data_IF_685920380178
#
_entry.id   IF_685920380178
#
_cell.length_a   1.000
_cell.length_b   1.000
_cell.length_c   1.000
_cell.angle_alpha   90.00
_cell.angle_beta   90.00
_cell.angle_gamma   90.00
#
_symmetry.space_group_name_H-M   'P 1'
#
loop_
_entity.id
_entity.type
_entity.pdbx_description
1 polymer ?
#
# COMPACT_ATOMS: atom_id res chain seq x y z
N UNK A 1 61.25 -25.58 0.54
CA UNK A 1 60.78 -24.21 0.65
C UNK A 1 59.10 -24.44 0.77
N UNK A 2 58.06 -25.06 2.12
CA UNK A 2 56.74 -25.16 1.10
C UNK A 2 56.19 -23.53 1.97
N UNK A 3 55.59 -22.99 1.05
CA UNK A 3 55.01 -21.57 1.55
C UNK A 3 52.85 -22.35 1.42
N UNK A 4 52.65 -22.47 2.54
CA UNK A 4 51.27 -22.02 2.85
C UNK A 4 50.25 -21.23 2.90
N UNK A 5 49.74 -21.56 1.52
CA UNK A 5 48.59 -20.08 1.30
C UNK A 5 47.35 -20.68 2.24
N UNK A 6 47.17 -19.48 3.28
CA UNK A 6 45.67 -19.57 4.15
C UNK A 6 44.76 -18.76 2.94
N UNK A 7 43.60 -19.74 2.44
CA UNK A 7 42.63 -19.44 1.89
C UNK A 7 41.78 -18.55 3.46
N UNK A 8 41.36 -17.45 3.78
CA UNK A 8 40.24 -16.68 4.50
C UNK A 8 39.08 -17.15 3.56
N UNK A 9 38.12 -17.92 4.05
CA UNK A 9 36.54 -17.91 3.41
C UNK A 9 35.96 -16.99 3.82
N UNK A 10 35.50 -15.91 3.47
CA UNK A 10 34.61 -14.92 4.23
C UNK A 10 33.13 -15.24 4.29
N UNK A 11 32.66 -15.66 5.06
CA UNK A 11 31.26 -16.41 5.65
C UNK A 11 30.49 -15.16 5.13
N UNK A 12 29.77 -15.34 4.07
CA UNK A 12 28.45 -14.32 3.85
C UNK A 12 27.24 -14.74 4.87
N UNK A 13 27.14 -13.30 5.54
CA UNK A 13 26.00 -13.15 6.24
C UNK A 13 24.83 -13.86 5.56
N UNK A 14 23.89 -14.50 6.33
CA UNK A 14 22.83 -15.05 5.81
C UNK A 14 22.05 -13.62 5.65
N UNK A 15 21.50 -13.63 3.82
CA UNK A 15 20.71 -12.52 3.70
C UNK A 15 18.81 -12.07 4.56
N UNK A 16 19.32 -11.09 4.85
CA UNK A 16 17.84 -10.99 6.28
C UNK A 16 16.97 -11.68 5.43
N UNK A 17 15.46 -12.18 5.64
CA UNK A 17 14.41 -12.60 5.07
C UNK A 17 13.85 -11.52 5.47
N UNK A 18 12.69 -11.31 4.40
CA UNK A 18 11.62 -10.12 4.32
C UNK A 18 10.86 -10.51 5.65
N UNK A 19 10.34 -9.65 6.61
CA UNK A 19 9.57 -9.06 7.44
C UNK A 19 9.34 -8.21 7.44
N UNK A 20 7.95 -8.09 8.49
CA UNK A 20 7.41 -7.04 9.29
C UNK A 20 8.36 -5.92 10.14
N UNK A 21 9.05 -7.27 10.46
CA UNK A 21 10.01 -6.18 11.68
C UNK A 21 11.36 -6.14 10.98
N UNK A 22 11.68 -6.50 9.89
CA UNK A 22 12.96 -6.04 8.78
C UNK A 22 12.53 -5.81 7.44
N UNK A 23 11.57 -4.66 7.64
CA UNK A 23 10.82 -3.94 6.10
C UNK A 23 11.99 -3.81 4.95
N UNK A 24 13.56 -3.29 5.22
CA UNK A 24 14.54 -2.64 4.72
C UNK A 24 14.95 -4.39 3.98
N UNK A 25 14.82 -5.63 4.12
CA UNK A 25 15.21 -6.85 3.85
C UNK A 25 13.58 -7.08 2.86
N UNK A 26 12.70 -6.38 2.50
CA UNK A 26 11.89 -6.64 1.61
C UNK A 26 11.81 -5.98 0.47
N UNK A 27 11.86 -6.59 -0.72
CA UNK A 27 12.41 -6.13 -2.12
C UNK A 27 11.03 -5.58 -2.58
N UNK A 28 10.02 -6.01 -2.35
CA UNK A 28 8.68 -5.32 -2.33
C UNK A 28 7.43 -5.24 -1.79
N UNK A 29 6.44 -5.32 -2.41
CA UNK A 29 4.89 -5.21 -1.34
C UNK A 29 4.77 -6.70 -1.48
N UNK A 30 4.75 -7.74 -2.59
CA UNK A 30 4.25 -9.15 -2.54
C UNK A 30 5.19 -9.64 -1.27
N UNK A 31 7.02 -9.51 -0.76
CA UNK A 31 7.53 -10.29 0.06
C UNK A 31 6.29 -9.69 1.37
N UNK A 32 6.27 -9.00 1.66
CA UNK A 32 5.53 -8.00 2.78
C UNK A 32 4.18 -8.85 2.93
N UNK A 33 3.24 -8.49 2.36
CA UNK A 33 1.78 -8.68 2.12
C UNK A 33 1.59 -10.48 2.29
N UNK A 34 2.45 -10.99 1.59
CA UNK A 34 2.64 -12.92 2.06
C UNK A 34 2.70 -13.18 3.46
N UNK A 35 3.39 -12.40 4.04
CA UNK A 35 2.98 -12.28 5.54
C UNK A 35 2.09 -12.72 5.87
N UNK A 36 1.92 -13.77 7.04
CA UNK A 36 0.59 -13.81 7.83
C UNK A 36 0.16 -13.01 9.08
N UNK A 37 1.46 -12.61 9.29
CA UNK A 37 1.87 -11.59 10.54
C UNK A 37 1.03 -9.98 10.05
N UNK A 38 1.20 -9.64 8.74
CA UNK A 38 0.76 -8.66 8.37
C UNK A 38 -0.58 -8.46 7.98
N UNK A 39 -0.98 -9.67 7.23
CA UNK A 39 -2.22 -9.41 7.09
C UNK A 39 -3.22 -9.72 8.45
N UNK A 40 -2.85 -10.10 9.05
CA UNK A 40 -3.21 -10.06 10.58
C UNK A 40 -3.26 -8.84 11.43
N UNK A 41 -1.93 -8.20 10.83
CA UNK A 41 -2.17 -6.57 11.12
C UNK A 41 -2.83 -5.65 10.47
N UNK A 42 -3.09 -5.64 9.33
CA UNK A 42 -4.15 -5.16 8.38
C UNK A 42 -5.51 -5.11 9.35
N UNK A 43 -5.78 -6.36 9.32
CA UNK A 43 -7.38 -6.73 9.78
C UNK A 43 -7.38 -6.06 11.37
N UNK A 44 -6.43 -6.35 11.86
CA UNK A 44 -6.92 -5.67 13.72
C UNK A 44 -6.95 -4.17 13.45
N UNK A 45 -5.73 -3.33 12.37
CA UNK A 45 -5.98 -2.01 12.09
C UNK A 45 -7.01 -1.70 11.51
N UNK A 46 -7.94 -1.80 10.76
CA UNK A 46 -9.38 -1.79 10.06
C UNK A 46 -10.39 -1.91 10.67
N UNK A 47 -10.27 -3.08 11.87
CA UNK A 47 -11.30 -3.87 12.36
C UNK A 47 -12.00 -4.61 11.02
N UNK A 48 -13.63 -4.61 11.74
CA UNK A 48 -14.71 -5.04 10.93
C UNK A 48 -15.76 -4.44 10.04
N UNK A 49 -14.99 -3.56 8.82
CA UNK A 49 -15.04 -2.22 9.06
C UNK A 49 -15.80 -2.81 7.38
N UNK A 50 -17.02 -2.29 6.78
CA UNK A 50 -17.30 -2.50 5.10
C UNK A 50 -17.59 -1.14 4.45
N UNK A 51 -17.20 -1.46 3.31
CA UNK A 51 -17.45 -0.29 2.49
C UNK A 51 -17.61 -0.99 0.82
N UNK A 52 -18.04 -0.11 -0.13
CA UNK A 52 -17.88 -0.10 -1.51
C UNK A 52 -16.46 0.72 -2.29
N UNK A 53 -15.63 0.25 -2.42
CA UNK A 53 -13.95 0.56 -2.72
C UNK A 53 -14.13 0.21 -3.53
N UNK A 54 -13.49 -1.27 -4.06
CA UNK A 54 -13.63 -2.22 -4.73
C UNK A 54 -14.45 -3.30 -5.51
N UNK A 55 -15.49 -3.18 -4.59
CA UNK A 55 -16.63 -4.15 -4.86
C UNK A 55 -17.50 -3.78 -3.50
N UNK A 56 -19.09 -4.16 -4.08
CA UNK A 56 -20.14 -3.63 -2.76
C UNK A 56 -20.02 -4.50 -1.55
N UNK A 57 -20.18 -3.44 -0.69
CA UNK A 57 -20.50 -4.61 0.98
C UNK A 57 -19.57 -5.26 1.51
N UNK A 58 -18.27 -5.13 0.95
CA UNK A 58 -16.77 -5.94 0.93
C UNK A 58 -16.24 -5.19 2.14
N UNK A 59 -15.59 -6.18 2.86
CA UNK A 59 -14.55 -6.05 4.29
C UNK A 59 -13.34 -5.49 3.52
N UNK A 60 -13.72 -4.16 4.97
CA UNK A 60 -12.54 -3.23 4.07
C UNK A 60 -11.30 -3.84 4.24
N UNK A 61 -10.86 -4.71 5.23
CA UNK A 61 -9.67 -5.34 5.50
C UNK A 61 -9.13 -6.53 4.71
N UNK A 62 -10.24 -7.19 3.66
CA UNK A 62 -10.08 -8.19 2.22
C UNK A 62 -9.82 -7.25 1.07
N UNK A 63 -10.59 -6.01 1.00
CA UNK A 63 -10.24 -5.24 0.15
C UNK A 63 -9.05 -4.54 -0.20
N UNK A 64 -8.27 -4.55 1.39
CA UNK A 64 -6.67 -3.75 1.50
C UNK A 64 -6.22 -5.00 0.95
N UNK A 65 -5.79 -5.72 1.30
CA UNK A 65 -4.99 -7.20 0.94
C UNK A 65 -5.31 -7.22 -0.47
N UNK A 66 -6.41 -7.36 -0.79
CA UNK A 66 -6.11 -7.50 -2.72
C UNK A 66 -5.69 -6.72 -3.07
N UNK A 67 -5.53 -4.98 -3.01
CA UNK A 67 -5.17 -4.09 -3.79
C UNK A 67 -3.70 -4.41 -3.35
N UNK A 68 -2.92 -5.34 -2.39
CA UNK A 68 -2.00 -5.42 -2.32
C UNK A 68 -1.11 -6.38 -2.41
N UNK A 69 -1.63 -7.14 -3.13
CA UNK A 69 -1.28 -8.45 -3.58
C UNK A 69 -1.23 -8.77 -4.94
N UNK A 70 -1.15 -7.65 -5.50
CA UNK A 70 -1.12 -7.77 -7.31
C UNK A 70 0.63 -7.46 -7.54
N UNK A 71 0.46 -6.99 -8.39
CA UNK A 71 2.06 -6.33 -9.18
C UNK A 71 2.86 -5.77 -8.25
N UNK A 72 3.50 -5.59 -7.72
CA UNK A 72 4.05 -4.60 -6.75
C UNK A 72 5.19 -3.40 -6.84
N UNK A 73 5.58 -1.99 -6.44
CA UNK A 73 5.58 -1.45 -6.93
C UNK A 73 7.24 -1.63 -6.10
N UNK A 74 8.15 -0.55 -6.24
CA UNK A 74 9.24 -0.79 -5.30
C UNK A 74 8.87 0.25 -3.94
N UNK A 75 9.08 -0.17 -3.06
CA UNK A 75 9.12 0.24 -1.60
C UNK A 75 9.93 1.74 -1.38
N UNK A 76 9.46 2.68 -1.12
CA UNK A 76 9.50 4.36 -0.83
C UNK A 76 9.99 4.99 0.39
N UNK A 77 10.47 5.00 0.80
CA UNK A 77 10.86 5.97 2.22
C UNK A 77 9.66 7.28 2.33
N UNK A 78 9.57 7.30 3.53
CA UNK A 78 8.42 8.80 4.02
C UNK A 78 9.37 9.04 5.24
N UNK A 79 10.56 10.06 5.00
CA UNK A 79 11.33 10.05 6.11
C UNK A 79 11.95 8.54 6.74
N UNK A 80 11.98 8.40 8.02
CA UNK A 80 12.19 6.77 8.49
C UNK A 80 11.10 6.11 8.21
N UNK A 81 9.88 6.43 7.81
CA UNK A 81 9.10 5.50 7.44
C UNK A 81 8.83 4.64 6.04
N UNK A 82 8.48 3.60 5.82
CA UNK A 82 8.05 2.97 4.03
C UNK A 82 6.92 2.93 3.73
N UNK A 83 6.82 3.27 2.51
CA UNK A 83 5.69 3.03 1.95
C UNK A 83 5.63 1.58 0.72
N UNK A 84 4.72 0.85 1.07
CA UNK A 84 4.40 -0.36 0.08
C UNK A 84 3.41 -0.28 -0.66
N UNK A 85 3.71 -0.23 -2.18
CA UNK A 85 2.56 0.03 -2.57
C UNK A 85 2.29 -1.50 -3.79
N UNK A 86 0.79 -1.68 -4.67
CA UNK A 86 0.75 -2.25 -5.34
C UNK A 86 -0.29 -2.23 -5.91
N UNK A 87 -0.80 -2.76 -7.33
CA UNK A 87 -2.35 -2.71 -7.50
C UNK A 87 -2.86 -4.25 -7.59
N UNK A 88 -4.23 -3.92 -7.72
CA UNK A 88 -5.28 -5.02 -7.77
C UNK A 88 -4.75 -6.13 -8.75
N UNK A 89 -4.95 -7.48 -8.55
CA UNK A 89 -4.60 -8.28 -9.59
C UNK A 89 -5.59 -7.96 -11.11
N UNK A 90 -5.55 -7.99 -12.03
CA UNK A 90 -6.10 -7.59 -13.17
C UNK A 90 -7.20 -6.24 -13.46
N UNK A 91 -7.17 -5.28 -12.51
CA UNK A 91 -7.12 -4.51 -12.11
C UNK A 91 -6.07 -3.29 -11.68
N UNK A 92 -5.23 -2.87 -12.84
CA UNK A 92 -4.21 -2.05 -12.21
C UNK A 92 -4.71 -1.02 -11.86
N UNK A 93 -5.01 -0.45 -12.09
CA UNK A 93 -5.91 1.59 -11.43
C UNK A 93 -6.04 1.46 -10.33
N UNK A 94 -6.88 0.17 -9.63
CA UNK A 94 -6.93 0.15 -8.43
C UNK A 94 -5.54 -0.56 -7.64
N UNK A 95 -5.59 0.05 -7.04
CA UNK A 95 -3.91 0.36 -6.01
C UNK A 95 -4.39 0.54 -4.36
N UNK A 96 -3.48 0.10 -4.04
CA UNK A 96 -3.15 -0.22 -2.18
C UNK A 96 -1.78 0.41 -2.00
N UNK A 97 -1.81 0.88 -0.47
CA UNK A 97 -0.76 1.34 -0.05
C UNK A 97 -0.60 0.88 1.39
N UNK A 98 0.40 0.51 2.30
CA UNK A 98 0.68 0.67 3.39
C UNK A 98 2.06 1.21 3.99
N UNK A 99 1.24 1.90 4.70
CA UNK A 99 2.98 2.81 5.51
C UNK A 99 2.96 2.03 6.64
N UNK A 100 4.55 1.49 6.86
CA UNK A 100 4.40 0.82 7.80
C UNK A 100 6.00 1.98 8.61
N UNK A 101 6.29 2.20 9.99
CA UNK A 101 7.08 2.48 11.03
C UNK A 101 8.40 1.47 10.52
N UNK A 102 10.04 1.98 11.62
CA UNK A 102 10.75 0.75 11.39
C UNK A 102 10.36 -0.45 11.83
N UNK A 103 9.45 -0.67 12.76
CA UNK A 103 9.50 -1.38 13.72
C UNK A 103 8.41 -2.33 13.11
N UNK A 104 7.87 -2.03 11.96
CA UNK A 104 6.74 -2.66 11.31
C UNK A 104 5.29 -2.52 11.88
N UNK A 105 5.06 -1.57 12.15
CA UNK A 105 3.75 -1.03 12.49
C UNK A 105 3.11 -0.12 11.57
N UNK A 106 2.15 -0.41 11.83
CA UNK A 106 1.38 0.17 10.21
C UNK A 106 0.74 1.90 10.64
N UNK A 107 0.93 2.66 10.20
CA UNK A 107 0.97 4.03 10.42
C UNK A 107 -0.30 4.48 9.73
N UNK A 108 -0.23 4.22 8.38
CA UNK A 108 -1.64 4.54 7.68
C UNK A 108 -1.72 3.33 6.45
N UNK A 109 -3.19 3.02 6.20
CA UNK A 109 -3.15 2.03 4.76
C UNK A 109 -4.25 2.89 3.95
N UNK A 110 -4.09 2.68 2.74
CA UNK A 110 -4.85 3.84 1.71
C UNK A 110 -5.19 2.35 0.37
N UNK A 111 -6.02 2.81 -0.16
CA UNK A 111 -6.61 2.41 -1.48
C UNK A 111 -7.39 3.87 -2.31
N UNK A 112 -6.43 3.59 -3.81
CA UNK A 112 -6.57 4.38 -4.51
C UNK A 112 -7.72 3.39 -5.48
N UNK A 113 -9.05 3.80 -5.70
CA UNK A 113 -10.18 3.13 -6.44
C UNK A 113 -10.72 3.61 -7.31
N UNK A 114 -11.38 3.46 -8.69
CA UNK A 114 -12.29 3.96 -9.39
C UNK A 114 -13.97 3.55 -8.83
N UNK A 115 -15.05 4.75 -8.48
CA UNK A 115 -15.50 4.61 -7.72
C UNK A 115 -16.85 3.98 -8.54
N UNK A 116 -16.78 2.82 -9.21
CA UNK A 116 -17.14 2.24 -9.97
C UNK A 116 -18.35 0.81 -8.99
N UNK A 117 -17.90 0.82 -8.37
CA UNK A 117 -19.01 0.08 -6.82
C UNK A 117 -19.86 0.90 -6.21
N UNK A 118 -20.04 2.10 -6.62
CA UNK A 118 -20.81 3.31 -5.92
C UNK A 118 -21.75 4.28 -6.74
N UNK A 119 -20.88 4.39 -7.85
CA UNK A 119 -21.19 5.85 -8.56
C UNK A 119 -22.33 5.37 -9.83
N UNK A 120 -23.15 6.27 -10.31
CA UNK A 120 -24.02 6.31 -11.72
C UNK A 120 -22.49 5.99 -12.47
N UNK A 121 -22.77 4.84 -13.42
CA UNK A 121 -21.92 4.42 -14.27
C UNK A 121 -21.19 5.16 -15.36
N UNK A 122 -21.77 6.62 -15.06
CA UNK A 122 -21.21 7.62 -16.42
C UNK A 122 -19.83 8.12 -16.19
N UNK A 123 -19.23 8.09 -14.28
CA UNK A 123 -18.19 8.99 -13.93
C UNK A 123 -16.88 7.79 -13.60
N UNK A 124 -17.53 6.47 -13.38
CA UNK A 124 -17.04 5.62 -12.30
C UNK A 124 -15.79 5.37 -12.87
N UNK A 125 -15.10 5.62 -14.45
CA UNK A 125 -13.79 5.12 -15.47
C UNK A 125 -13.58 6.52 -15.68
N UNK A 126 -13.68 7.76 -15.18
CA UNK A 126 -13.13 8.59 -15.07
C UNK A 126 -12.05 9.70 -14.40
N UNK A 127 -12.40 9.19 -12.85
CA UNK A 127 -11.68 9.51 -11.46
C UNK A 127 -11.26 8.53 -10.91
N UNK A 128 -10.30 8.55 -9.93
CA UNK A 128 -10.08 7.90 -9.10
C UNK A 128 -9.72 8.43 -7.81
N UNK A 129 -10.44 8.20 -6.59
CA UNK A 129 -10.50 8.71 -5.87
C UNK A 129 -9.74 7.64 -4.34
N UNK A 130 -9.26 8.83 -3.42
CA UNK A 130 -8.50 7.92 -2.39
C UNK A 130 -8.72 7.32 -1.55
N UNK A 131 -8.57 6.64 -0.53
CA UNK A 131 -9.33 6.58 0.71
C UNK A 131 -7.74 6.32 1.84
N UNK A 132 -7.78 7.16 2.86
CA UNK A 132 -6.75 6.98 3.48
C UNK A 132 -7.21 6.31 5.29
N UNK A 133 -6.72 5.05 5.72
CA UNK A 133 -6.65 4.35 7.05
C UNK A 133 -5.95 5.36 7.83
N UNK A 134 -6.19 6.13 8.56
CA UNK A 134 -5.00 6.49 9.51
C UNK A 134 -5.57 6.92 10.96
N UNK A 135 -4.65 6.01 12.18
CA UNK A 135 -5.42 7.12 13.44
C UNK A 135 -5.21 8.62 13.76
N UNK A 136 -6.37 8.92 14.42
CA UNK A 136 -6.38 10.35 14.18
C UNK A 136 -5.14 10.77 15.17
N UNK A 137 -4.48 10.30 16.01
CA UNK A 137 -3.30 10.99 16.68
C UNK A 137 -1.79 10.64 15.53
N UNK A 138 -1.89 9.79 14.96
CA UNK A 138 -0.69 9.93 13.92
C UNK A 138 -0.83 11.03 12.87
N UNK A 139 -2.56 10.99 12.57
CA UNK A 139 -2.38 11.93 11.04
C UNK A 139 -2.27 13.75 11.95
N UNK A 140 -2.25 13.63 13.31
CA UNK A 140 -1.66 14.88 13.72
C UNK A 140 0.04 14.99 14.10
N UNK A 141 0.16 13.94 14.27
CA UNK A 141 1.64 13.85 14.17
C UNK A 141 2.47 13.47 13.00
N UNK A 142 1.93 12.70 12.23
CA UNK A 142 2.63 12.41 10.98
C UNK A 142 2.08 13.12 9.61
N UNK A 143 1.90 14.18 9.36
CA UNK A 143 1.23 15.40 8.78
C UNK A 143 1.67 14.90 6.93
N UNK A 144 3.48 14.11 6.77
CA UNK A 144 3.96 14.14 6.13
C UNK A 144 3.33 12.84 5.15
N UNK A 145 2.44 11.79 5.90
CA UNK A 145 2.21 10.72 5.52
C UNK A 145 1.05 10.95 4.50
N UNK A 146 0.12 11.42 5.14
CA UNK A 146 -1.22 12.13 4.26
C UNK A 146 -0.66 13.20 3.08
N UNK A 147 0.21 13.73 3.10
CA UNK A 147 1.10 14.46 1.92
C UNK A 147 1.40 13.73 0.37
N UNK A 148 2.19 12.86 1.35
CA UNK A 148 3.01 11.68 0.50
C UNK A 148 2.25 10.95 -0.16
N UNK A 149 0.84 9.72 0.72
CA UNK A 149 0.17 9.41 -0.42
C UNK A 149 -1.14 10.04 -0.85
N UNK A 150 -1.44 11.36 -0.99
CA UNK A 150 -2.09 12.27 -1.39
C UNK A 150 -0.95 12.35 -3.19
N UNK A 151 -0.27 12.76 -3.23
CA UNK A 151 0.92 12.94 -4.24
C UNK A 151 0.92 11.74 -5.16
N UNK A 152 1.31 10.77 -4.33
CA UNK A 152 1.31 9.31 -4.89
C UNK A 152 0.17 8.97 -5.68
N UNK A 153 -0.81 9.75 -4.85
CA UNK A 153 -2.33 8.81 -5.63
C UNK A 153 -2.69 10.14 -6.91
N UNK A 154 -2.34 10.89 -6.79
CA UNK A 154 -2.28 12.28 -7.53
C UNK A 154 -1.19 11.65 -9.29
N UNK A 155 0.28 10.78 -9.00
CA UNK A 155 0.87 10.53 -9.61
C UNK A 155 0.27 9.03 -10.64
N UNK A 156 -0.39 8.25 -9.79
CA UNK A 156 -0.82 7.43 -10.09
C UNK A 156 -2.06 7.24 -10.92
N UNK A 157 -2.79 8.36 -10.62
CA UNK A 157 -3.92 8.57 -11.42
C UNK A 157 -3.64 9.14 -12.56
N UNK A 158 -2.55 10.14 -13.02
CA UNK A 158 -1.98 11.08 -14.27
C UNK A 158 -1.13 9.73 -14.92
N UNK A 159 -1.01 8.50 -14.32
CA UNK A 159 -0.19 7.69 -15.08
C UNK A 159 -0.77 6.61 -15.59
N UNK A 160 -2.09 6.32 -15.22
CA UNK A 160 -2.81 5.47 -15.45
C UNK A 160 -3.47 5.37 -17.02
N UNK A 161 -3.27 3.94 -17.59
CA UNK A 161 -3.21 3.71 -19.31
C UNK A 161 -4.55 4.45 -19.29
N UNK A 162 -4.88 4.76 -20.52
CA UNK A 162 -5.79 5.16 -21.35
C UNK A 162 -6.16 4.61 -22.21
N UNK A 163 -6.89 4.23 -23.16
CA UNK A 163 -6.96 3.74 -25.10
C UNK A 163 -7.06 4.79 -25.48
N UNK A 164 -7.02 4.77 -26.66
CA UNK A 164 -6.85 5.99 -27.66
C UNK A 164 -8.09 6.45 -27.61
N UNK A 165 -7.74 7.48 -27.44
CA UNK A 165 -9.31 8.67 -27.60
C UNK A 165 -10.03 8.73 -26.45
N UNK A 166 -9.59 7.92 -25.72
CA UNK A 166 -10.73 7.95 -24.32
C UNK A 166 -9.49 9.19 -23.11
N UNK A 167 -10.51 10.03 -22.49
CA UNK A 167 -10.23 10.92 -21.35
C UNK A 167 -8.91 10.82 -21.04
N UNK A 168 -8.44 11.13 -20.14
CA UNK A 168 -7.44 10.87 -18.98
C UNK A 168 -7.99 10.67 -17.18
N UNK A 169 -8.09 9.72 -16.53
CA UNK A 169 -8.40 9.72 -15.73
C UNK A 169 -7.76 11.03 -14.58
N UNK A 170 -8.38 11.62 -13.78
CA UNK A 170 -8.08 12.52 -13.17
C UNK A 170 -8.41 11.81 -11.52
N UNK A 171 -7.25 12.58 -10.89
CA UNK A 171 -7.51 12.58 -9.34
C UNK A 171 -9.15 12.71 -8.44
N UNK A 172 -10.40 12.35 -8.10
CA UNK A 172 -11.14 12.84 -7.58
C UNK A 172 -11.53 13.68 -6.49
N UNK A 173 -10.37 12.46 -5.70
CA UNK A 173 -10.54 13.58 -3.81
C UNK A 173 -9.83 12.39 -2.96
N UNK A 174 -9.35 13.03 -1.74
CA UNK A 174 -9.28 12.24 -1.04
C UNK A 174 -10.17 12.23 0.31
N UNK A 175 -10.19 11.17 0.96
CA UNK A 175 -10.79 11.16 2.58
C UNK A 175 -9.49 10.11 3.38
N UNK A 176 -9.44 10.99 4.58
CA UNK A 176 -8.98 10.26 5.95
C UNK A 176 -9.60 10.01 6.65
N UNK A 177 -9.36 8.79 7.29
CA UNK A 177 -10.57 7.85 8.49
C UNK A 177 -9.85 7.24 9.28
N UNK A 178 -10.15 7.58 10.13
CA UNK A 178 -9.55 7.13 11.81
C UNK A 178 -10.19 5.62 12.02
N UNK A 179 -10.04 4.80 11.73
CA UNK A 179 -10.30 3.14 11.38
C UNK A 179 -10.52 2.48 13.26
N UNK A 180 -10.48 3.85 14.27
CA UNK A 180 -11.21 3.09 15.45
C UNK A 180 -12.02 3.42 15.87
N UNK A 181 -12.79 4.85 15.22
CA UNK A 181 -14.33 5.28 14.70
C UNK A 181 -14.76 4.48 14.48
N UNK A 182 -16.02 3.43 15.13
CA UNK A 182 -17.35 3.00 14.22
C UNK A 182 -17.25 3.93 12.83
N UNK A 183 -17.71 3.31 11.75
CA UNK A 183 -18.24 3.62 10.44
C UNK A 183 -19.14 3.27 10.63
#
# INVERSE_FOLDING_TARGET
MLGVLMMLSAAAAPASTCAPTKLAACRDTNQLVMAPAFTAAVRRFIGKRKAAYLYADGDVAEQQIEVLHGPPDEPTRIGALYRFTACRAHSCPEKGAAVLDPAGKIVALAILYSPCATADTRDCNRRDDLVVFMRERDRVQRVEVVANLRAWAVEQAAGSYTGPGQPKVRFGGMQVIDPTVAG
#
